data_IF_344464853922
#
_entry.id   IF_344464853922
#
_cell.length_a   1.000
_cell.length_b   1.000
_cell.length_c   1.000
_cell.angle_alpha   90.00
_cell.angle_beta   90.00
_cell.angle_gamma   90.00
#
_symmetry.space_group_name_H-M   'P 1'
#
loop_
_entity.id
_entity.type
_entity.pdbx_description
1 polymer ?
#
# COMPACT_ATOMS: atom_id res chain seq x y z
N UNK A 1 6.13 21.15 22.58
CA UNK A 1 5.35 20.59 20.87
C UNK A 1 5.17 19.50 21.16
N UNK A 2 3.99 19.15 21.96
CA UNK A 2 3.22 17.20 21.95
C UNK A 2 3.22 16.70 20.85
N UNK A 3 3.66 15.76 20.78
CA UNK A 3 3.85 14.25 19.73
C UNK A 3 2.56 13.95 20.12
N UNK A 4 2.06 14.19 18.35
CA UNK A 4 0.22 13.39 18.07
C UNK A 4 0.72 12.04 18.06
N UNK A 5 0.76 11.02 18.71
CA UNK A 5 0.99 9.92 18.43
C UNK A 5 -0.41 9.26 17.24
N UNK A 6 -0.51 9.40 16.17
CA UNK A 6 -1.52 8.45 15.37
C UNK A 6 -1.45 7.16 15.59
N UNK A 7 -2.42 6.81 16.44
CA UNK A 7 -2.89 5.32 15.99
C UNK A 7 -3.99 4.82 17.26
N UNK A 8 -4.75 6.10 18.12
CA UNK A 8 -5.70 5.58 18.36
C UNK A 8 -6.96 6.67 18.71
N UNK A 9 -7.62 7.00 18.02
CA UNK A 9 -8.99 8.11 18.13
C UNK A 9 -9.78 7.39 19.22
N UNK A 10 -9.58 6.58 19.92
CA UNK A 10 -10.99 5.84 21.35
C UNK A 10 -10.57 5.30 22.00
N UNK A 11 -9.50 4.62 21.89
CA UNK A 11 -9.40 3.82 23.21
C UNK A 11 -8.30 4.84 24.32
N UNK A 12 -8.33 4.35 25.81
CA UNK A 12 -8.23 4.88 26.89
C UNK A 12 -7.01 6.52 26.31
N UNK A 13 -5.51 6.38 25.73
CA UNK A 13 -5.03 7.13 25.60
C UNK A 13 -5.09 8.24 24.76
N UNK A 14 -5.94 7.49 23.41
CA UNK A 14 -6.28 8.98 22.56
C UNK A 14 -7.61 9.56 23.11
N UNK A 15 -8.47 9.45 23.39
CA UNK A 15 -9.61 10.51 24.67
C UNK A 15 -8.64 10.85 25.26
N UNK A 16 -7.93 10.36 26.38
CA UNK A 16 -7.11 11.46 27.54
C UNK A 16 -6.34 12.23 26.65
N UNK A 17 -5.62 12.00 25.57
CA UNK A 17 -4.91 13.01 25.40
C UNK A 17 -5.56 14.52 24.47
N UNK A 18 -7.29 14.10 24.37
CA UNK A 18 -7.75 14.96 24.12
C UNK A 18 -9.01 15.50 24.68
N UNK A 19 -8.81 15.28 25.98
CA UNK A 19 -9.76 15.39 27.18
C UNK A 19 -9.13 16.92 27.85
N UNK A 20 -10.06 18.16 27.53
CA UNK A 20 -9.75 19.12 28.47
C UNK A 20 -10.03 19.09 29.76
N UNK A 21 -8.83 19.75 30.26
CA UNK A 21 -8.71 19.70 32.00
C UNK A 21 -10.10 19.70 32.27
N UNK A 22 -10.32 21.15 31.68
CA UNK A 22 -11.43 21.76 32.41
C UNK A 22 -13.21 21.38 31.58
N UNK A 23 -12.86 20.19 31.23
CA UNK A 23 -13.96 19.70 30.94
C UNK A 23 -15.51 19.31 32.64
N UNK A 24 -16.71 19.93 31.95
CA UNK A 24 -17.45 19.16 32.99
C UNK A 24 -17.63 18.07 33.53
N UNK A 25 -17.91 17.64 35.02
CA UNK A 25 -17.88 16.18 35.65
C UNK A 25 -18.08 15.01 34.81
N UNK A 26 -19.53 15.44 34.60
CA UNK A 26 -20.52 14.55 33.33
C UNK A 26 -19.78 14.49 32.03
N UNK A 27 -19.34 15.32 31.69
CA UNK A 27 -18.39 14.61 29.94
C UNK A 27 -17.42 13.63 30.43
N UNK A 28 -16.89 14.13 31.26
CA UNK A 28 -15.91 13.04 31.30
C UNK A 28 -16.03 11.61 31.96
N UNK A 29 -17.43 11.68 32.90
CA UNK A 29 -17.89 10.42 33.17
C UNK A 29 -18.58 9.78 31.91
N UNK A 30 -19.16 10.29 31.04
CA UNK A 30 -19.76 9.81 29.68
C UNK A 30 -18.32 9.14 28.88
N UNK A 31 -17.56 10.38 28.87
CA UNK A 31 -16.31 9.51 28.15
C UNK A 31 -16.22 8.17 28.81
N UNK A 32 -15.83 7.94 29.71
CA UNK A 32 -15.34 6.92 30.74
C UNK A 32 -16.28 5.82 30.18
N UNK A 33 -17.76 5.71 30.02
CA UNK A 33 -18.56 4.93 29.85
C UNK A 33 -18.31 4.09 28.66
N UNK A 34 -18.00 5.41 27.66
CA UNK A 34 -18.05 5.22 26.34
C UNK A 34 -16.67 4.40 26.10
N UNK A 35 -15.43 4.72 26.56
CA UNK A 35 -14.31 3.93 26.51
C UNK A 35 -14.29 1.85 27.06
N UNK A 36 -14.93 2.24 28.59
CA UNK A 36 -15.18 1.27 28.75
C UNK A 36 -16.29 0.36 28.40
N UNK A 37 -17.55 0.70 27.24
CA UNK A 37 -18.03 0.69 26.87
C UNK A 37 -17.64 -0.26 25.45
N UNK A 38 -16.37 0.55 24.45
CA UNK A 38 -15.97 0.69 23.31
C UNK A 38 -15.02 -1.02 23.14
N UNK A 39 -15.55 -1.69 22.07
CA UNK A 39 -15.12 -3.23 22.62
C UNK A 39 -13.41 -3.08 22.09
N UNK A 40 -12.61 -3.94 22.41
CA UNK A 40 -11.19 -3.97 22.76
C UNK A 40 -10.71 -4.50 21.17
N UNK A 41 -11.50 -4.81 20.42
CA UNK A 41 -11.58 -5.07 19.48
C UNK A 41 -11.78 -4.15 18.14
N UNK A 42 -10.47 -2.94 18.06
CA UNK A 42 -10.47 -1.87 17.19
C UNK A 42 -10.28 -2.27 15.58
N UNK A 43 -11.09 -2.38 14.59
CA UNK A 43 -10.93 -2.83 13.75
C UNK A 43 -9.86 -1.39 12.63
N UNK A 44 -8.62 -1.40 12.79
CA UNK A 44 -7.76 -0.15 12.60
C UNK A 44 -7.32 -0.42 11.32
N UNK A 45 -7.75 0.77 10.30
CA UNK A 45 -7.55 1.06 8.96
C UNK A 45 -6.30 2.39 9.28
N UNK A 46 -4.90 1.73 8.73
CA UNK A 46 -4.09 3.13 9.15
C UNK A 46 -3.52 2.82 7.35
N UNK A 47 -3.54 4.14 7.05
CA UNK A 47 -2.68 4.57 5.26
C UNK A 47 -1.74 5.29 5.45
N UNK A 48 -0.68 5.17 4.64
CA UNK A 48 0.43 5.54 4.45
C UNK A 48 0.59 6.01 3.05
N UNK A 49 1.48 6.87 2.85
CA UNK A 49 1.86 6.91 1.71
C UNK A 49 3.43 7.26 1.96
N UNK A 50 4.47 6.77 1.18
CA UNK A 50 5.88 6.53 1.14
C UNK A 50 6.20 7.28 -0.55
N UNK A 51 7.20 7.82 -0.52
CA UNK A 51 7.79 8.53 -1.28
C UNK A 51 9.25 8.04 -1.46
N UNK A 52 9.57 7.09 -2.32
CA UNK A 52 10.79 6.68 -2.96
C UNK A 52 12.00 7.33 -4.27
N UNK A 53 12.93 8.17 -4.00
CA UNK A 53 13.64 9.02 -4.66
C UNK A 53 14.39 8.59 -5.36
N UNK A 54 15.32 7.97 -6.57
CA UNK A 54 16.68 7.71 -6.86
C UNK A 54 17.48 8.70 -7.24
N UNK A 55 17.91 9.08 -6.13
CA UNK A 55 18.93 10.23 -6.48
C UNK A 55 20.30 10.11 -7.72
N UNK A 56 20.46 9.09 -8.22
CA UNK A 56 21.01 9.04 -9.19
C UNK A 56 19.85 9.39 -10.80
N UNK A 57 18.63 9.08 -10.28
CA UNK A 57 17.94 9.77 -12.01
C UNK A 57 17.31 11.06 -11.44
N UNK A 58 17.75 12.12 -10.00
CA UNK A 58 17.76 13.34 -10.31
C UNK A 58 17.86 14.34 -11.26
N UNK A 59 17.63 15.35 -11.43
CA UNK A 59 17.96 16.61 -12.62
C UNK A 59 19.34 17.00 -11.70
N UNK A 60 19.37 17.04 -10.14
CA UNK A 60 21.01 17.56 -9.42
C UNK A 60 21.47 16.36 -9.15
N UNK A 61 22.59 16.21 -9.53
CA UNK A 61 23.69 15.43 -9.21
C UNK A 61 23.77 15.60 -7.59
N UNK A 62 22.99 14.64 -6.97
CA UNK A 62 23.51 13.83 -5.26
C UNK A 62 25.00 13.36 -4.94
N UNK A 63 25.74 14.82 -4.34
CA UNK A 63 27.00 14.28 -4.39
C UNK A 63 27.03 13.94 -2.67
N UNK A 64 26.43 13.73 -1.68
CA UNK A 64 26.35 13.77 -0.32
C UNK A 64 24.87 13.36 -0.14
N UNK A 65 24.58 12.30 0.69
CA UNK A 65 23.31 11.98 1.25
C UNK A 65 22.34 13.00 1.91
N UNK A 66 23.14 13.83 2.61
CA UNK A 66 22.31 15.42 2.85
C UNK A 66 21.71 15.99 1.94
N UNK A 67 22.28 16.34 0.23
CA UNK A 67 21.86 16.60 -0.25
C UNK A 67 20.85 15.79 -0.92
N UNK A 68 20.85 14.93 -1.16
CA UNK A 68 19.35 14.11 -1.60
C UNK A 68 18.22 13.83 -0.71
N UNK A 69 18.37 13.49 0.12
CA UNK A 69 17.50 13.77 1.76
C UNK A 69 16.91 14.90 1.36
N UNK A 70 17.47 16.21 1.16
CA UNK A 70 16.87 17.75 0.97
C UNK A 70 15.99 17.57 -0.10
N UNK A 71 16.68 16.95 -1.39
CA UNK A 71 15.30 17.29 -2.42
C UNK A 71 14.45 16.05 -2.24
N UNK A 72 14.41 14.95 -1.57
CA UNK A 72 13.15 14.22 -1.43
C UNK A 72 12.32 15.03 -0.67
N UNK A 73 12.89 15.52 0.75
CA UNK A 73 11.98 16.36 1.51
C UNK A 73 11.31 17.87 0.49
N UNK A 74 12.09 18.39 -0.21
CA UNK A 74 11.17 19.39 -1.10
C UNK A 74 10.43 18.84 -2.38
N UNK A 75 10.79 17.27 -2.38
CA UNK A 75 9.53 16.80 -3.36
C UNK A 75 8.49 16.37 -3.06
N UNK A 76 8.56 15.78 -1.80
CA UNK A 76 7.67 15.35 -0.59
C UNK A 76 6.29 16.43 -0.53
N UNK A 77 7.46 17.50 -0.15
CA UNK A 77 6.54 18.89 0.26
C UNK A 77 5.85 19.61 -0.72
N UNK A 78 6.29 19.62 -2.15
CA UNK A 78 5.54 19.90 -3.62
C UNK A 78 4.57 19.25 -4.19
N UNK A 79 3.71 17.98 -2.90
CA UNK A 79 3.00 16.88 -3.17
C UNK A 79 1.88 17.48 -2.51
N UNK A 80 0.84 18.31 -3.32
CA UNK A 80 -0.34 18.52 -2.43
C UNK A 80 -1.52 17.85 -2.46
N UNK A 81 -1.53 17.10 -1.27
CA UNK A 81 -1.96 15.78 -1.04
C UNK A 81 -3.55 16.11 -0.36
N UNK A 82 -3.74 17.41 -0.05
CA UNK A 82 -4.79 18.13 0.58
C UNK A 82 -5.95 18.11 -0.86
N UNK A 83 -5.57 18.47 -1.64
CA UNK A 83 -6.27 18.42 -3.24
C UNK A 83 -6.95 17.15 -3.20
N UNK A 84 -6.47 16.51 -2.89
CA UNK A 84 -6.72 14.76 -3.23
C UNK A 84 -7.86 14.33 -2.04
N UNK A 85 -8.10 15.42 -0.92
CA UNK A 85 -9.13 15.37 0.32
C UNK A 85 -8.13 14.34 1.07
N UNK A 86 -7.11 14.37 1.31
CA UNK A 86 -6.00 13.75 2.12
C UNK A 86 -5.49 14.73 3.09
N UNK A 87 -5.88 14.52 4.58
CA UNK A 87 -4.89 15.11 5.07
C UNK A 87 -4.20 14.57 5.64
N UNK A 88 -2.44 15.27 6.11
CA UNK A 88 -1.51 13.97 6.10
C UNK A 88 -1.03 15.00 8.07
N UNK A 89 -1.60 13.82 8.74
CA UNK A 89 -1.40 14.01 10.19
C UNK A 89 0.08 14.22 10.55
N UNK A 90 0.97 13.53 10.12
CA UNK A 90 2.62 14.01 10.65
C UNK A 90 3.36 13.09 9.67
N UNK A 91 4.51 13.56 9.45
CA UNK A 91 6.09 12.63 8.82
C UNK A 91 5.77 11.93 9.80
N UNK A 92 6.24 10.28 9.28
CA UNK A 92 6.91 9.26 9.88
C UNK A 92 8.18 9.31 10.36
N UNK A 93 8.61 9.12 11.81
CA UNK A 93 10.09 9.06 12.52
C UNK A 93 10.42 7.74 12.06
N UNK A 94 11.63 7.71 13.02
CA UNK A 94 12.98 6.55 12.46
C UNK A 94 11.77 5.45 13.66
N UNK A 95 11.46 5.56 14.52
CA UNK A 95 10.45 4.75 15.52
C UNK A 95 9.13 4.20 14.63
N UNK A 96 9.07 5.23 14.33
CA UNK A 96 7.53 5.04 13.08
C UNK A 96 7.81 3.89 12.35
N UNK A 97 8.80 3.95 11.58
CA UNK A 97 9.67 3.38 10.49
C UNK A 97 9.65 1.79 11.03
N UNK A 98 10.30 1.88 12.06
CA UNK A 98 10.64 0.32 12.86
C UNK A 98 9.53 -0.07 12.62
N UNK A 99 8.69 0.32 14.30
CA UNK A 99 6.78 0.04 14.48
C UNK A 99 6.24 -0.66 13.01
N UNK A 100 6.44 0.16 11.82
CA UNK A 100 5.70 -0.43 10.63
C UNK A 100 6.24 -1.68 9.92
N UNK A 101 7.62 -1.77 10.24
CA UNK A 101 8.12 -2.99 9.69
C UNK A 101 7.96 -3.96 10.67
N UNK A 102 8.27 -4.03 11.80
CA UNK A 102 8.15 -4.86 12.73
C UNK A 102 6.75 -5.50 12.89
N UNK A 103 5.53 -4.60 13.03
CA UNK A 103 4.46 -5.06 13.06
C UNK A 103 3.64 -5.51 11.78
N UNK A 104 4.46 -5.97 10.84
CA UNK A 104 4.32 -6.70 9.19
C UNK A 104 4.82 -7.52 9.94
N UNK A 105 5.91 -8.11 10.56
CA UNK A 105 6.14 -9.54 10.48
C UNK A 105 5.94 -9.98 12.07
N UNK A 106 5.85 -9.60 12.72
CA UNK A 106 4.97 -10.09 14.30
C UNK A 106 3.82 -9.09 14.51
N UNK A 107 2.80 -9.14 13.88
CA UNK A 107 1.62 -8.31 14.80
C UNK A 107 0.72 -7.97 15.92
N UNK A 108 1.57 -8.80 16.61
CA UNK A 108 1.41 -9.01 18.47
C UNK A 108 2.69 -8.12 19.07
N UNK A 109 3.40 -7.87 18.37
CA UNK A 109 4.15 -6.90 18.84
C UNK A 109 3.57 -5.35 19.37
N UNK A 110 2.70 -5.21 18.36
CA UNK A 110 1.90 -3.81 17.92
C UNK A 110 0.94 -3.85 19.16
N UNK A 111 0.31 -4.95 19.57
CA UNK A 111 -0.56 -5.10 20.96
C UNK A 111 0.38 -5.12 22.25
N UNK A 112 1.27 -5.69 22.51
CA UNK A 112 2.45 -5.64 23.78
C UNK A 112 2.50 -4.42 23.74
N UNK A 113 2.98 -3.60 23.08
CA UNK A 113 3.70 -1.98 23.01
C UNK A 113 2.56 -1.57 22.95
N UNK A 114 1.58 -1.61 22.94
CA UNK A 114 0.31 -0.70 23.43
C UNK A 114 -0.27 -0.76 25.26
N UNK A 115 0.33 -1.12 25.89
CA UNK A 115 0.74 -1.25 26.76
C UNK A 115 1.75 -0.68 27.54
N UNK A 116 3.30 -0.80 26.53
CA UNK A 116 4.31 -0.51 26.89
C UNK A 116 5.26 0.52 25.74
N UNK A 117 4.84 1.87 25.32
CA UNK A 117 5.29 2.45 24.11
C UNK A 117 6.51 2.41 24.29
N UNK A 118 7.51 2.95 25.53
CA UNK A 118 9.00 3.02 25.45
C UNK A 118 9.48 2.08 24.99
N UNK A 119 8.68 0.69 24.59
CA UNK A 119 9.46 -0.73 24.27
C UNK A 119 10.22 -0.46 22.71
N UNK A 120 9.68 0.35 21.99
CA UNK A 120 9.49 1.22 20.64
C UNK A 120 10.98 2.23 20.59
N UNK A 121 10.74 2.94 21.37
CA UNK A 121 12.26 3.55 21.43
C UNK A 121 13.71 3.17 21.58
N UNK A 122 13.25 2.16 22.54
CA UNK A 122 14.80 1.34 22.43
C UNK A 122 14.88 0.47 21.23
N UNK A 123 14.28 0.21 19.83
CA UNK A 123 14.28 -0.60 19.32
C UNK A 123 14.81 0.33 18.14
N UNK A 124 16.12 -0.66 16.91
CA UNK A 124 16.27 -0.08 16.32
C UNK A 124 16.26 -0.67 14.24
N UNK A 125 16.41 -0.08 13.39
CA UNK A 125 15.89 -0.48 12.29
C UNK A 125 16.70 -1.57 12.04
N UNK A 126 17.94 -2.03 12.57
CA UNK A 126 18.80 -3.64 12.75
C UNK A 126 17.34 -4.57 13.03
N UNK A 127 16.27 -3.99 14.18
CA UNK A 127 15.78 -5.45 15.13
C UNK A 127 14.19 -4.68 14.05
N UNK A 128 13.69 -4.08 13.28
CA UNK A 128 12.91 -4.10 12.63
C UNK A 128 12.25 -5.14 11.80
N UNK A 129 13.10 -6.19 11.57
CA UNK A 129 13.11 -7.22 10.45
C UNK A 129 12.56 -8.52 11.44
N UNK A 130 12.31 -9.51 10.81
CA UNK A 130 12.33 -10.99 11.84
C UNK A 130 13.39 -11.53 12.12
N UNK A 131 13.71 -12.62 13.22
CA UNK A 131 14.90 -13.26 13.78
C UNK A 131 15.04 -14.22 12.34
N UNK A 132 13.60 -14.90 11.72
CA UNK A 132 14.02 -16.34 11.33
C UNK A 132 12.69 -15.78 10.46
N UNK A 133 12.86 -16.32 9.47
CA UNK A 133 11.89 -16.31 8.05
C UNK A 133 12.35 -17.57 7.18
N UNK A 134 11.32 -18.12 6.70
CA UNK A 134 11.09 -19.05 5.57
C UNK A 134 10.42 -19.25 4.42
N UNK A 135 10.59 -18.97 3.08
CA UNK A 135 9.80 -19.40 2.32
C UNK A 135 9.24 -20.98 1.79
N UNK A 136 7.95 -20.75 1.97
CA UNK A 136 7.46 -21.55 0.99
C UNK A 136 6.95 -21.47 -0.66
N UNK A 137 6.31 -22.09 -1.04
CA UNK A 137 5.82 -21.93 -2.81
C UNK A 137 4.38 -20.99 -2.61
N UNK A 138 4.01 -21.52 -1.62
CA UNK A 138 2.32 -20.65 -1.31
C UNK A 138 2.39 -19.33 -0.37
N UNK A 139 2.95 -19.87 0.36
CA UNK A 139 3.13 -18.72 1.77
C UNK A 139 4.49 -18.29 2.45
N UNK A 140 4.96 -17.50 2.89
CA UNK A 140 6.05 -16.76 3.83
C UNK A 140 5.78 -17.04 5.27
N UNK A 141 6.70 -18.05 5.74
CA UNK A 141 6.47 -18.06 7.53
C UNK A 141 7.82 -17.11 7.97
N UNK A 142 7.62 -16.17 8.97
CA UNK A 142 7.98 -15.02 9.43
C UNK A 142 7.75 -15.19 10.84
N UNK A 143 9.39 -15.11 11.65
CA UNK A 143 9.10 -15.04 13.12
C UNK A 143 8.46 -16.12 13.81
N UNK A 144 6.39 -15.84 14.04
CA UNK A 144 5.66 -16.98 14.19
C UNK A 144 4.53 -16.59 13.43
N UNK A 145 4.53 -16.05 12.17
CA UNK A 145 2.97 -15.59 11.55
C UNK A 145 3.75 -16.44 10.10
N UNK A 146 2.17 -16.58 8.91
CA UNK A 146 2.46 -16.79 7.99
C UNK A 146 1.37 -15.81 7.04
N UNK A 147 2.76 -15.70 6.11
CA UNK A 147 1.58 -14.19 5.09
C UNK A 147 1.56 -15.28 4.01
N UNK A 148 0.38 -14.78 2.87
CA UNK A 148 0.58 -15.05 1.47
C UNK A 148 0.20 -13.73 0.77
N UNK A 149 0.98 -13.58 -0.25
CA UNK A 149 0.98 -12.09 -1.15
C UNK A 149 0.68 -12.60 -2.55
N UNK A 150 -0.21 -11.59 -2.93
CA UNK A 150 -0.77 -11.57 -4.40
C UNK A 150 -0.52 -10.35 -5.28
N UNK A 151 -0.05 -10.70 -6.47
CA UNK A 151 0.35 -9.42 -7.22
C UNK A 151 -1.16 -9.15 -8.16
N UNK A 152 -1.25 -7.91 -8.64
CA UNK A 152 -1.91 -7.34 -9.52
C UNK A 152 -1.61 -8.62 -10.98
N UNK A 153 -2.62 -8.92 -11.62
CA UNK A 153 -2.98 -9.51 -13.18
C UNK A 153 -3.71 -8.74 -13.91
N UNK A 154 -4.33 -8.14 -13.47
CA UNK A 154 -5.64 -7.12 -14.28
C UNK A 154 -6.09 -6.44 -13.59
N UNK A 155 -6.09 -5.38 -13.76
CA UNK A 155 -6.77 -4.04 -13.37
C UNK A 155 -8.30 -3.89 -13.61
N UNK A 156 -9.14 -3.25 -13.38
CA UNK A 156 -10.23 -2.93 -13.87
C UNK A 156 -10.34 -2.82 -15.69
N UNK A 157 -10.64 -2.98 -16.59
CA UNK A 157 -11.08 -2.43 -17.63
C UNK A 157 -12.45 -2.10 -17.09
N UNK A 158 -13.20 -1.36 -18.49
CA UNK A 158 -14.24 0.02 -17.57
C UNK A 158 -13.85 1.05 -16.32
N UNK A 159 -14.71 1.63 -16.41
CA UNK A 159 -14.78 2.21 -14.49
C UNK A 159 -15.11 2.14 -13.80
N UNK A 160 -14.75 2.48 -13.11
CA UNK A 160 -14.89 2.14 -11.50
C UNK A 160 -15.15 2.90 -10.86
N UNK A 161 -16.51 2.83 -9.98
CA UNK A 161 -16.61 4.25 -8.76
C UNK A 161 -15.27 4.44 -8.12
N UNK A 162 -15.24 5.23 -7.11
CA UNK A 162 -14.49 5.47 -5.79
C UNK A 162 -14.45 4.32 -4.37
N UNK A 163 -15.49 3.68 -4.65
CA UNK A 163 -15.44 2.73 -3.68
C UNK A 163 -15.12 1.09 -4.01
N UNK A 164 -14.34 1.24 -5.27
CA UNK A 164 -13.87 -0.40 -5.34
C UNK A 164 -13.41 -0.91 -4.58
N UNK A 165 -12.25 -0.31 -3.95
CA UNK A 165 -11.59 -0.96 -3.20
C UNK A 165 -11.91 -1.29 -1.76
N UNK A 166 -13.24 -0.69 -1.46
CA UNK A 166 -13.68 -0.79 -0.12
C UNK A 166 -13.97 -1.95 0.43
N UNK A 167 -13.97 -3.33 -0.79
CA UNK A 167 -13.66 -4.66 -0.08
C UNK A 167 -12.69 -5.44 0.27
N UNK A 168 -11.52 -4.65 -0.46
CA UNK A 168 -10.02 -4.68 -0.31
C UNK A 168 -9.68 -4.54 1.02
N UNK A 169 -10.06 -3.20 1.50
CA UNK A 169 -9.28 -1.77 2.06
C UNK A 169 -10.42 -1.95 3.70
N UNK A 170 -11.30 -2.62 3.68
CA UNK A 170 -12.03 -2.77 4.30
C UNK A 170 -11.94 -3.68 5.31
N UNK A 171 -11.84 -3.62 6.76
CA UNK A 171 -11.54 -4.59 7.81
C UNK A 171 -12.25 -6.01 7.81
N UNK A 172 -11.25 -7.13 7.37
CA UNK A 172 -11.90 -8.53 7.78
C UNK A 172 -11.86 -9.52 8.79
N UNK A 173 -11.43 -10.44 8.94
CA UNK A 173 -10.93 -11.64 10.21
C UNK A 173 -9.81 -11.75 10.27
N UNK A 174 -9.13 -11.40 8.93
CA UNK A 174 -7.43 -11.41 8.76
C UNK A 174 -6.98 -10.17 8.33
N UNK A 175 -5.97 -9.76 8.82
CA UNK A 175 -5.02 -8.84 8.92
C UNK A 175 -4.60 -8.63 7.36
N UNK A 176 -5.00 -7.55 6.96
CA UNK A 176 -4.95 -7.55 5.41
C UNK A 176 -4.00 -6.25 5.03
N UNK A 177 -2.88 -5.99 4.34
CA UNK A 177 -2.52 -5.15 3.80
C UNK A 177 -2.17 -4.97 2.13
N UNK A 178 -3.08 -3.89 1.72
CA UNK A 178 -2.83 -3.65 0.29
C UNK A 178 -2.09 -2.43 0.17
N UNK A 179 -1.23 -2.79 -0.92
CA UNK A 179 -0.31 -1.57 -1.24
C UNK A 179 -0.07 -1.63 -2.82
N UNK A 180 -0.17 0.03 -3.17
CA UNK A 180 -0.34 0.43 -4.87
C UNK A 180 0.77 1.29 -4.70
N UNK A 181 1.63 0.90 -5.45
CA UNK A 181 2.89 1.24 -6.16
C UNK A 181 2.48 2.18 -6.96
N UNK A 182 2.82 2.88 -7.10
CA UNK A 182 2.90 4.26 -8.32
C UNK A 182 4.35 4.47 -8.70
N UNK A 183 4.95 4.51 -10.15
CA UNK A 183 6.09 4.50 -10.86
C UNK A 183 5.40 5.67 -11.79
N UNK A 184 6.04 7.11 -11.64
CA UNK A 184 5.79 8.41 -12.83
C UNK A 184 6.93 7.87 -13.82
N UNK A 185 6.54 7.98 -14.99
CA UNK A 185 7.02 7.68 -15.88
C UNK A 185 7.96 9.23 -16.44
N UNK A 186 8.95 9.29 -16.85
CA UNK A 186 9.70 10.76 -17.62
C UNK A 186 8.83 10.53 -19.32
N UNK A 187 8.86 11.73 -19.52
CA UNK A 187 8.43 11.73 -20.94
C UNK A 187 9.16 10.88 -21.68
N UNK A 188 10.64 10.22 -21.78
CA UNK A 188 11.23 9.74 -22.59
C UNK A 188 11.05 8.02 -22.43
N UNK A 189 10.37 7.83 -21.36
CA UNK A 189 9.84 6.76 -21.13
C UNK A 189 8.71 6.25 -21.57
N UNK A 190 7.65 7.50 -21.03
CA UNK A 190 6.01 7.12 -21.85
C UNK A 190 5.98 7.05 -22.97
N UNK A 191 6.98 8.14 -24.17
CA UNK A 191 6.73 8.20 -25.49
C UNK A 191 7.01 6.52 -25.91
N UNK A 192 8.23 5.92 -25.45
CA UNK A 192 8.43 4.59 -25.40
C UNK A 192 7.58 3.91 -25.31
N UNK A 193 6.95 3.69 -24.22
CA UNK A 193 5.97 2.91 -24.02
C UNK A 193 4.69 3.30 -24.82
N UNK A 194 4.20 3.93 -24.68
CA UNK A 194 3.27 4.37 -26.33
C UNK A 194 3.46 4.12 -27.33
N UNK A 195 4.91 3.97 -27.98
CA UNK A 195 5.29 3.51 -28.97
C UNK A 195 5.10 1.73 -29.43
N UNK A 196 5.75 1.50 -27.92
CA UNK A 196 5.35 -0.38 -27.92
C UNK A 196 4.50 -0.48 -27.47
N UNK A 197 3.58 -0.03 -27.41
CA UNK A 197 1.87 -0.11 -27.47
C UNK A 197 1.23 -0.33 -28.94
N UNK A 198 1.82 0.88 -29.43
CA UNK A 198 0.87 1.04 -30.52
C UNK A 198 1.70 0.37 -31.74
N UNK A 199 2.72 -0.12 -31.69
CA UNK A 199 3.52 -1.33 -32.68
C UNK A 199 2.86 -2.25 -31.99
N UNK A 200 2.53 -3.18 -31.22
CA UNK A 200 1.56 -4.37 -30.45
C UNK A 200 0.61 -4.15 -30.63
N UNK A 201 -0.68 -3.19 -30.66
CA UNK A 201 -1.62 -2.72 -31.64
C UNK A 201 -1.71 -2.59 -32.60
N UNK A 202 -0.52 -2.55 -33.40
CA UNK A 202 -0.70 -2.36 -35.37
C UNK A 202 -0.59 -3.99 -35.32
N UNK A 203 0.29 -4.35 -34.76
CA UNK A 203 0.98 -6.17 -34.90
C UNK A 203 -0.05 -6.86 -34.77
N UNK A 204 -1.33 -7.07 -33.38
CA UNK A 204 -2.05 -7.74 -33.08
C UNK A 204 -3.35 -7.56 -34.34
N UNK A 205 -3.48 -6.39 -35.03
CA UNK A 205 -4.43 -5.66 -36.22
C UNK A 205 -3.87 -6.50 -37.36
N UNK A 206 -2.52 -6.70 -37.91
CA UNK A 206 -2.15 -7.00 -38.71
C UNK A 206 -2.23 -8.61 -38.88
N UNK A 207 -2.11 -9.34 -37.31
CA UNK A 207 -2.32 -10.69 -37.40
C UNK A 207 -4.13 -10.97 -37.27
N UNK A 208 -4.85 -10.27 -36.71
CA UNK A 208 -6.41 -10.73 -36.69
C UNK A 208 -6.49 -10.20 -38.03
N UNK A 209 -6.39 -9.69 -39.27
CA UNK A 209 -6.46 -9.49 -40.70
C UNK A 209 -6.60 -10.38 -41.15
N UNK A 210 -5.13 -10.96 -41.06
CA UNK A 210 -4.44 -12.28 -41.39
C UNK A 210 -5.19 -13.48 -41.19
N UNK A 211 -5.60 -13.33 -39.95
CA UNK A 211 -6.33 -14.89 -39.45
C UNK A 211 -7.74 -14.64 -39.84
N UNK A 212 -8.59 -13.49 -40.07
CA UNK A 212 -10.40 -13.28 -40.90
C UNK A 212 -10.94 -13.35 -38.87
N UNK A 213 -10.37 -12.81 -38.33
CA UNK A 213 -11.00 -12.62 -37.08
C UNK A 213 -11.81 -11.53 -36.51
N UNK A 214 -12.97 -11.56 -36.36
CA UNK A 214 -13.73 -10.39 -36.08
C UNK A 214 -13.24 -9.86 -34.66
N UNK A 215 -13.02 -8.07 -34.42
CA UNK A 215 -13.01 -7.60 -33.29
C UNK A 215 -14.41 -8.23 -31.82
N UNK A 216 -13.81 -8.37 -31.24
CA UNK A 216 -14.53 -8.64 -29.90
C UNK A 216 -14.96 -7.20 -29.70
N UNK A 217 -16.27 -7.29 -28.62
CA UNK A 217 -16.48 -5.98 -27.93
C UNK A 217 -15.35 -5.55 -26.84
N UNK A 218 -14.77 -6.78 -26.37
CA UNK A 218 -13.45 -6.12 -25.30
C UNK A 218 -12.06 -5.31 -26.13
N UNK A 219 -12.33 -5.78 -27.62
CA UNK A 219 -10.91 -5.30 -28.33
C UNK A 219 -11.38 -4.23 -28.78
N UNK A 220 -12.69 -3.93 -29.18
CA UNK A 220 -12.97 -2.12 -29.22
C UNK A 220 -12.77 -1.34 -28.08
N UNK A 221 -12.78 -2.00 -26.80
CA UNK A 221 -13.60 -1.03 -25.77
C UNK A 221 -11.76 -0.97 -24.98
N UNK A 222 -10.85 -1.75 -25.41
CA UNK A 222 -9.20 -1.42 -25.15
C UNK A 222 -8.94 -0.46 -25.81
N UNK A 223 -8.97 -0.64 -27.72
CA UNK A 223 -8.80 0.49 -28.44
C UNK A 223 -9.28 1.77 -28.32
N UNK A 224 -10.25 1.96 -28.02
CA UNK A 224 -10.71 3.39 -27.24
C UNK A 224 -10.13 3.82 -25.91
N UNK A 225 -9.96 2.72 -25.02
CA UNK A 225 -9.28 3.52 -24.00
C UNK A 225 -7.81 3.50 -24.05
N UNK A 226 -7.16 3.25 -25.03
CA UNK A 226 -5.69 3.32 -25.56
C UNK A 226 -5.52 4.95 -26.40
N UNK A 227 -6.98 5.30 -27.46
CA UNK A 227 -6.72 6.26 -27.76
C UNK A 227 -7.09 7.36 -26.66
N UNK A 228 -7.74 7.03 -25.96
CA UNK A 228 -7.92 8.32 -24.76
C UNK A 228 -7.14 8.41 -23.80
N UNK A 229 -6.12 7.18 -23.19
CA UNK A 229 -4.94 7.65 -22.63
C UNK A 229 -4.03 8.48 -23.38
N UNK A 230 -3.54 8.29 -24.94
CA UNK A 230 -3.14 8.90 -25.84
C UNK A 230 -3.06 10.26 -25.85
N UNK A 231 -4.31 10.04 -26.13
CA UNK A 231 -4.93 12.06 -26.16
C UNK A 231 -4.75 12.94 -24.56
N UNK A 232 -5.00 11.99 -23.57
CA UNK A 232 -4.88 12.80 -22.07
C UNK A 232 -3.15 13.34 -21.77
N UNK A 233 -2.62 12.30 -22.40
CA UNK A 233 -1.07 12.45 -22.46
C UNK A 233 -0.20 13.45 -23.24
N UNK A 234 -0.99 13.73 -24.63
CA UNK A 234 -0.90 14.56 -25.39
C UNK A 234 -1.36 15.73 -25.36
N UNK A 235 -2.27 16.13 -23.71
CA UNK A 235 -2.78 17.25 -23.10
C UNK A 235 -1.87 17.37 -22.19
N UNK A 236 -0.94 16.68 -21.63
CA UNK A 236 0.73 16.94 -20.55
C UNK A 236 0.29 15.99 -19.45
N UNK A 237 -1.20 15.06 -19.62
CA UNK A 237 -1.00 14.28 -18.71
C UNK A 237 0.09 13.05 -18.65
N UNK A 238 0.30 13.39 -17.13
CA UNK A 238 1.83 12.11 -16.91
C UNK A 238 1.18 10.77 -16.71
N UNK A 239 2.06 9.60 -17.09
CA UNK A 239 1.49 8.43 -17.93
C UNK A 239 2.31 7.78 -16.64
N UNK A 240 1.70 7.10 -16.10
CA UNK A 240 1.95 6.46 -14.49
C UNK A 240 1.56 4.97 -14.73
N UNK A 241 2.80 4.12 -14.58
CA UNK A 241 2.57 2.30 -13.98
C UNK A 241 2.21 2.29 -12.70
N UNK A 242 1.33 1.24 -12.20
CA UNK A 242 1.12 1.07 -10.99
C UNK A 242 1.17 -0.58 -10.56
N UNK A 243 1.85 -0.90 -9.87
CA UNK A 243 1.86 -2.56 -8.96
C UNK A 243 0.63 -2.58 -7.72
N UNK A 244 0.37 -3.75 -7.67
CA UNK A 244 -0.95 -3.72 -6.41
C UNK A 244 -0.65 -4.68 -5.92
N UNK A 245 -0.26 -5.28 -4.78
CA UNK A 245 -0.18 -6.15 -3.80
C UNK A 245 -1.03 -6.20 -2.71
N UNK A 246 -1.34 -7.31 -2.28
CA UNK A 246 -1.98 -7.72 -1.09
C UNK A 246 -1.41 -8.83 -0.32
N UNK A 247 -1.35 -8.22 0.97
CA UNK A 247 -0.69 -9.30 1.25
C UNK A 247 -1.96 -9.63 3.46
N UNK A 248 -2.04 -10.98 3.03
CA UNK A 248 -2.88 -11.88 4.19
C UNK A 248 -1.99 -11.90 5.17
N UNK A 249 -1.86 -11.32 6.68
CA UNK A 249 -0.93 -12.45 7.50
C UNK A 249 -1.95 -13.04 8.47
N UNK A 250 -1.50 -14.60 9.22
CA UNK A 250 -2.50 -15.41 9.72
C UNK A 250 -1.64 -15.70 10.93
N UNK A 251 -2.27 -16.05 12.61
CA UNK A 251 -1.47 -16.89 13.27
C UNK A 251 -0.93 -18.10 13.06
N UNK A 252 -1.78 -18.89 12.69
CA UNK A 252 -2.06 -20.34 12.47
C UNK A 252 -2.28 -20.89 10.77
N UNK A 253 -0.82 -21.79 10.27
CA UNK A 253 -0.98 -22.23 9.13
C UNK A 253 -2.06 -22.72 8.53
N UNK A 254 -3.11 -23.45 9.36
CA UNK A 254 -4.60 -24.30 9.08
C UNK A 254 -5.55 -22.56 8.91
N UNK A 255 -5.33 -21.31 8.63
CA UNK A 255 -6.25 -20.25 8.62
C UNK A 255 -5.82 -19.51 7.25
N UNK A 256 -4.84 -20.73 6.33
CA UNK A 256 -4.28 -19.99 5.06
C UNK A 256 -5.32 -20.45 4.07
N UNK A 257 -5.77 -21.08 4.12
CA UNK A 257 -6.79 -21.95 3.36
C UNK A 257 -8.15 -20.29 3.31
N UNK A 258 -8.70 -20.31 4.72
CA UNK A 258 -9.80 -19.25 4.71
C UNK A 258 -9.06 -17.84 4.26
N UNK A 259 -8.09 -17.35 4.85
CA UNK A 259 -7.76 -15.94 4.54
C UNK A 259 -7.33 -15.75 3.26
N UNK A 260 -7.22 -16.86 2.05
CA UNK A 260 -6.39 -16.35 0.80
C UNK A 260 -8.19 -16.44 0.26
N UNK A 261 -9.60 -17.05 0.86
CA UNK A 261 -10.64 -17.26 0.18
C UNK A 261 -11.59 -15.74 0.34
N UNK A 262 -10.88 -15.26 1.62
CA UNK A 262 -11.04 -13.62 2.11
C UNK A 262 -10.97 -13.04 1.07
N UNK A 263 -9.24 -13.26 0.74
CA UNK A 263 -8.78 -11.89 -0.31
C UNK A 263 -9.05 -12.21 -2.04
N UNK A 264 -9.30 -13.62 -1.87
CA UNK A 264 -9.60 -13.48 -3.31
C UNK A 264 -11.05 -12.95 -3.51
N UNK A 265 -11.99 -13.24 -2.96
CA UNK A 265 -13.59 -13.12 -2.79
C UNK A 265 -13.50 -11.14 -3.13
N UNK A 266 -12.66 -10.18 -1.81
CA UNK A 266 -12.54 -9.15 -1.30
C UNK A 266 -12.34 -8.85 -2.82
N UNK A 267 -11.16 -9.40 -3.80
CA UNK A 267 -10.65 -8.99 -4.93
C UNK A 267 -11.35 -8.88 -5.85
N UNK A 268 -12.40 -10.09 -6.23
CA UNK A 268 -13.29 -10.31 -7.17
C UNK A 268 -14.71 -9.14 -6.91
N UNK A 269 -14.70 -8.67 -5.60
CA UNK A 269 -16.18 -7.48 -5.28
C UNK A 269 -15.09 -6.40 -5.75
N UNK A 270 -13.81 -6.04 -5.54
CA UNK A 270 -13.02 -5.13 -6.29
C UNK A 270 -12.82 -4.85 -7.93
N UNK A 271 -13.03 -5.74 -8.60
CA UNK A 271 -12.70 -6.05 -9.97
C UNK A 271 -11.57 -6.19 -10.45
N UNK A 272 -10.80 -7.02 -8.77
CA UNK A 272 -9.25 -7.01 -9.48
C UNK A 272 -9.17 -8.58 -9.71
N UNK A 273 -8.02 -9.14 -10.69
CA UNK A 273 -7.73 -10.30 -11.22
C UNK A 273 -6.39 -10.29 -10.11
N UNK A 274 -6.17 -10.89 -9.22
CA UNK A 274 -4.63 -10.91 -8.78
C UNK A 274 -4.33 -12.29 -8.74
N UNK A 275 -3.06 -12.93 -8.40
CA UNK A 275 -2.21 -14.15 -8.56
C UNK A 275 -1.12 -14.21 -7.58
N UNK A 276 -1.54 -15.22 -6.78
CA UNK A 276 -0.57 -15.81 -5.65
C UNK A 276 0.75 -15.14 -6.60
N UNK A 277 1.92 -14.63 -5.71
CA UNK A 277 3.07 -14.51 -5.94
C UNK A 277 4.07 -16.24 -5.45
N UNK A 278 3.90 -17.51 -6.18
CA UNK A 278 4.36 -18.70 -5.53
C UNK A 278 5.95 -18.72 -6.19
N UNK A 279 6.37 -18.72 -4.52
CA UNK A 279 7.83 -18.86 -4.87
C UNK A 279 8.68 -17.31 -5.21
N UNK A 280 7.86 -16.60 -4.93
CA UNK A 280 8.38 -15.01 -4.53
C UNK A 280 7.92 -14.11 -3.47
N UNK A 281 6.95 -15.10 -2.23
CA UNK A 281 6.89 -14.72 -1.50
C UNK A 281 7.24 -13.66 -0.68
N UNK A 282 8.50 -13.70 -0.37
CA UNK A 282 9.34 -13.35 0.43
C UNK A 282 9.43 -11.86 -0.33
N UNK A 283 9.94 -11.94 -1.15
CA UNK A 283 10.34 -10.88 -2.54
C UNK A 283 8.91 -9.97 -2.57
N UNK A 284 8.11 -10.45 -2.82
CA UNK A 284 6.83 -9.55 -2.86
C UNK A 284 5.90 -9.01 -1.46
N UNK A 285 6.06 -9.64 -0.45
CA UNK A 285 5.97 -9.33 0.72
C UNK A 285 6.63 -7.98 1.43
N UNK A 286 7.79 -7.90 1.11
CA UNK A 286 9.06 -6.96 1.19
C UNK A 286 8.34 -5.86 0.06
N UNK A 287 8.05 -5.88 -0.63
CA UNK A 287 7.37 -4.96 -1.71
C UNK A 287 6.83 -4.68 -1.47
N UNK A 288 5.47 -5.45 -0.78
CA UNK A 288 4.43 -5.00 -0.20
C UNK A 288 4.38 -3.79 1.32
N UNK A 289 5.78 -3.98 1.71
CA UNK A 289 6.09 -3.38 3.09
C UNK A 289 5.83 -1.53 2.63
N UNK A 290 6.23 -1.38 1.19
CA UNK A 290 6.03 0.24 0.98
C UNK A 290 7.18 0.93 1.37
N UNK A 291 8.15 0.20 2.36
CA UNK A 291 9.11 0.84 3.07
C UNK A 291 10.32 -0.07 2.07
N UNK A 292 11.66 1.00 2.05
CA UNK A 292 13.00 0.62 1.85
C UNK A 292 12.83 1.33 0.00
N UNK A 293 11.53 1.16 -0.37
CA UNK A 293 11.80 1.66 -2.13
C UNK A 293 12.34 0.35 -3.15
N UNK A 294 11.74 -0.74 -3.01
CA UNK A 294 11.90 -1.49 -3.62
C UNK A 294 10.76 -1.52 -4.56
N UNK A 295 10.80 -1.59 -6.12
CA UNK A 295 10.57 -1.48 -7.46
C UNK A 295 10.27 -2.69 -7.84
N UNK A 296 8.94 -3.68 -8.55
CA UNK A 296 8.92 -5.08 -9.04
C UNK A 296 10.15 -5.69 -9.33
N UNK A 297 10.40 -4.30 -10.60
CA UNK A 297 11.57 -4.60 -11.62
C UNK A 297 12.98 -4.44 -11.70
N UNK A 298 12.94 -4.19 -10.03
CA UNK A 298 14.22 -4.50 -9.70
C UNK A 298 14.73 -5.27 -9.14
N UNK A 299 13.95 -6.74 -9.12
CA UNK A 299 14.06 -7.85 -8.09
C UNK A 299 13.64 -9.27 -9.48
#
# INVERSE_FOLDING_TARGET
MRTHEPGDPLGERGVATRRDPDAPALVNEIMDQVIEAAPNAFTRVSARLTLTVDPARGVTTVRRLDDGVAETLRTLGGLALSAAGVEVLRRASATDLVRIVRSAYDPHTLEAASDAPETWDALTWADAGPVAAEEHLDYYQHENMYSMTWCLVEAPRQHVSHDVLLALCSPGRYRRRVTILYRTLSRDQAGKLLEREANSAAAREMYRSRTGRDPSARDRADADRAHRAAAEEAQGAGLVEFSFFVTATVDEVGQLAEARREVEQAAAQSRLKLRLCRGGQAAAFQTGLGIAGIYPADI
#
